data_IF_457676235092
#
_entry.id   IF_457676235092
#
_cell.length_a   1.000
_cell.length_b   1.000
_cell.length_c   1.000
_cell.angle_alpha   90.00
_cell.angle_beta   90.00
_cell.angle_gamma   90.00
#
_symmetry.space_group_name_H-M   'P 1'
#
loop_
_entity.id
_entity.type
_entity.pdbx_description
1 polymer ?
#
# COMPACT_ATOMS: atom_id res chain seq x y z
N UNK A 1 -14.40 -14.84 -16.80
CA UNK A 1 -13.41 -13.53 -16.43
C UNK A 1 -15.11 -12.71 -16.44
N UNK A 2 -15.24 -12.32 -15.54
CA UNK A 2 -16.38 -11.75 -14.80
C UNK A 2 -16.95 -10.17 -14.94
N UNK A 3 -18.14 -9.77 -16.08
CA UNK A 3 -18.45 -8.82 -17.26
C UNK A 3 -18.38 -7.41 -16.32
N UNK A 4 -17.06 -6.57 -17.03
CA UNK A 4 -17.65 -5.06 -16.83
C UNK A 4 -18.65 -4.37 -16.93
N UNK A 5 -20.16 -4.84 -16.39
CA UNK A 5 -20.92 -3.71 -17.34
C UNK A 5 -21.89 -3.36 -15.48
N UNK A 6 -21.28 -2.53 -15.35
CA UNK A 6 -22.26 -1.38 -14.16
C UNK A 6 -21.09 -0.22 -13.88
N UNK A 7 -19.70 -0.67 -13.89
CA UNK A 7 -18.79 0.74 -13.79
C UNK A 7 -18.64 1.74 -13.56
N UNK A 8 -18.71 2.67 -13.47
CA UNK A 8 -18.64 4.16 -13.34
C UNK A 8 -16.72 4.44 -13.98
N UNK A 9 -16.82 5.56 -14.43
CA UNK A 9 -15.58 5.64 -15.03
C UNK A 9 -14.67 6.02 -14.25
N UNK A 10 -14.87 6.24 -12.69
CA UNK A 10 -13.92 5.98 -11.30
C UNK A 10 -13.57 4.73 -10.71
N UNK A 11 -14.84 4.03 -10.73
CA UNK A 11 -14.86 2.60 -10.65
C UNK A 11 -13.96 2.17 -11.57
N UNK A 12 -13.92 2.03 -12.50
CA UNK A 12 -13.27 1.16 -13.88
C UNK A 12 -11.70 1.78 -13.60
N UNK A 13 -11.39 3.32 -12.89
CA UNK A 13 -9.92 3.81 -13.03
C UNK A 13 -9.18 3.21 -11.37
N UNK A 14 -10.15 2.75 -10.69
CA UNK A 14 -9.72 2.05 -9.62
C UNK A 14 -9.54 0.87 -9.78
N UNK A 15 -10.05 0.04 -10.50
CA UNK A 15 -9.76 -1.31 -11.30
C UNK A 15 -8.85 -1.63 -11.93
N UNK A 16 -8.13 -0.44 -12.74
CA UNK A 16 -7.08 -0.52 -13.21
C UNK A 16 -6.42 -2.64 -13.22
N UNK A 17 -6.22 -3.00 -14.21
CA UNK A 17 -5.44 -4.65 -14.50
C UNK A 17 -4.02 -3.75 -14.32
N UNK A 18 -3.63 -4.63 -13.76
CA UNK A 18 -1.62 -4.13 -13.77
C UNK A 18 -1.33 -4.15 -11.86
N UNK A 19 -1.68 -3.59 -11.21
CA UNK A 19 -1.26 -3.47 -10.00
C UNK A 19 -1.44 -4.58 -9.20
N UNK A 20 -0.14 -4.96 -8.64
CA UNK A 20 0.04 -5.67 -7.52
C UNK A 20 -0.97 -5.85 -6.87
N UNK A 21 -1.67 -6.56 -6.16
CA UNK A 21 -2.59 -6.12 -4.94
C UNK A 21 -2.31 -7.30 -3.66
N UNK A 22 -2.08 -6.61 -2.19
CA UNK A 22 -1.75 -7.09 -1.59
C UNK A 22 -2.81 -8.28 -0.63
N UNK A 23 -2.46 -9.48 -0.95
CA UNK A 23 -3.20 -10.41 -0.27
C UNK A 23 -3.44 -10.88 0.81
N UNK A 24 -4.17 -10.85 2.38
CA UNK A 24 -4.67 -11.03 3.25
C UNK A 24 -3.38 -11.69 3.76
N UNK A 25 -2.62 -12.43 3.59
CA UNK A 25 -1.83 -13.58 4.37
C UNK A 25 -0.42 -12.78 4.18
N UNK A 26 -0.19 -12.17 3.00
CA UNK A 26 0.80 -10.99 2.55
C UNK A 26 1.01 -10.02 4.28
N UNK A 27 0.06 -9.69 4.59
CA UNK A 27 -0.17 -7.86 5.53
C UNK A 27 0.36 -8.19 6.72
N UNK A 28 0.41 -9.23 7.99
CA UNK A 28 1.41 -9.62 8.48
C UNK A 28 2.83 -9.73 8.21
N UNK A 29 3.14 -10.13 7.18
CA UNK A 29 4.40 -10.41 6.76
C UNK A 29 5.29 -9.11 6.57
N UNK A 30 4.11 -8.08 6.03
CA UNK A 30 4.89 -6.91 5.37
C UNK A 30 5.05 -5.77 6.70
N UNK A 31 4.01 -5.84 7.41
CA UNK A 31 3.74 -5.66 9.05
C UNK A 31 5.29 -5.77 9.40
N UNK A 32 5.70 -7.42 9.71
CA UNK A 32 6.71 -7.25 10.37
C UNK A 32 7.97 -6.51 9.44
N UNK A 33 7.61 -6.76 8.21
CA UNK A 33 9.54 -5.98 7.27
C UNK A 33 8.98 -4.80 7.47
N UNK A 34 7.94 -3.65 7.90
CA UNK A 34 7.85 -2.68 8.32
C UNK A 34 8.62 -2.45 9.63
N UNK A 35 8.90 -2.92 10.07
CA UNK A 35 9.71 -2.81 11.67
C UNK A 35 11.18 -3.02 11.21
N UNK A 36 11.76 -3.74 10.13
CA UNK A 36 12.77 -4.26 9.73
C UNK A 36 14.00 -3.34 10.03
N UNK A 37 15.60 -3.64 10.36
CA UNK A 37 16.49 -2.92 10.65
C UNK A 37 16.84 -2.56 9.34
N UNK A 38 16.58 -3.11 8.33
CA UNK A 38 16.92 -2.87 6.73
C UNK A 38 15.62 -2.16 6.09
N UNK A 39 16.46 -0.92 5.73
CA UNK A 39 15.45 0.14 5.02
C UNK A 39 15.01 -0.44 3.74
N UNK A 40 15.59 -1.51 3.14
CA UNK A 40 14.88 -2.18 1.91
C UNK A 40 13.62 -2.94 2.09
N UNK A 41 14.11 -3.34 3.25
CA UNK A 41 12.42 -4.49 3.65
C UNK A 41 11.46 -3.48 4.49
N UNK A 42 11.89 -2.29 4.74
CA UNK A 42 10.63 -1.39 5.22
C UNK A 42 9.82 -0.38 4.31
N UNK A 43 11.36 -0.47 3.24
CA UNK A 43 10.40 0.28 1.79
C UNK A 43 9.53 -0.27 1.15
N UNK A 44 9.97 -2.24 1.02
CA UNK A 44 9.00 -3.37 0.34
C UNK A 44 7.98 -3.17 0.87
N UNK A 45 7.82 -2.97 2.27
CA UNK A 45 6.53 -3.03 3.01
C UNK A 45 5.76 -1.60 2.69
N UNK A 46 6.33 -0.16 2.69
CA UNK A 46 6.12 0.21 2.52
C UNK A 46 5.22 0.46 1.06
N UNK A 47 5.42 0.47 0.12
CA UNK A 47 4.93 0.45 -1.29
C UNK A 47 3.93 -0.72 -1.19
N UNK A 48 4.31 -1.63 -0.52
CA UNK A 48 2.81 -3.18 -0.69
C UNK A 48 1.83 -3.08 0.68
N UNK A 49 1.95 -2.07 1.37
CA UNK A 49 0.85 -1.30 2.25
C UNK A 49 0.17 -0.35 1.89
N UNK A 50 0.45 -0.12 0.94
CA UNK A 50 -0.10 1.43 0.75
C UNK A 50 -1.57 0.83 0.25
N UNK A 51 -2.55 1.96 0.53
CA UNK A 51 -4.43 1.43 0.61
C UNK A 51 -4.55 1.03 -1.02
N UNK A 52 -3.66 1.70 -1.81
CA UNK A 52 -4.17 1.44 -3.45
C UNK A 52 -3.78 -0.38 -3.57
N UNK A 53 -3.10 -1.00 -2.86
CA UNK A 53 -2.58 -2.73 -2.86
C UNK A 53 -3.44 -3.27 -1.95
N UNK A 54 -3.67 -2.47 -0.74
CA UNK A 54 -4.74 -3.15 0.30
C UNK A 54 -5.74 -2.86 0.01
N UNK A 55 -6.51 -1.87 -0.19
CA UNK A 55 -7.90 -1.70 -0.48
C UNK A 55 -8.78 -1.92 0.43
N UNK A 56 -8.91 -2.25 1.66
CA UNK A 56 -9.40 -2.08 2.93
C UNK A 56 -8.79 -1.38 4.04
N UNK A 57 -9.67 -0.91 5.00
CA UNK A 57 -9.04 -0.39 6.08
C UNK A 57 -8.83 -1.26 7.04
N UNK A 58 -7.25 -1.26 7.74
CA UNK A 58 -6.88 -1.69 8.61
C UNK A 58 -6.04 -0.84 9.76
N UNK A 59 -6.33 -0.43 10.80
CA UNK A 59 -5.71 0.10 11.17
C UNK A 59 -4.36 -0.08 11.53
N UNK A 60 -3.86 -1.20 11.56
CA UNK A 60 -2.36 -1.55 12.39
C UNK A 60 -1.53 -1.12 10.82
N UNK A 61 -2.20 -1.48 9.60
CA UNK A 61 -1.47 -1.22 8.34
C UNK A 61 -1.30 0.76 8.49
N UNK A 62 -2.39 1.19 8.92
CA UNK A 62 -2.26 2.67 8.64
C UNK A 62 -1.41 2.98 9.60
N UNK A 63 -1.19 2.99 10.81
CA UNK A 63 -0.29 2.80 12.27
C UNK A 63 0.96 3.24 11.09
N UNK A 64 1.46 2.00 10.62
CA UNK A 64 2.39 1.21 10.21
C UNK A 64 3.42 2.40 9.01
N UNK A 65 1.83 3.03 8.28
CA UNK A 65 2.39 3.95 7.35
C UNK A 65 2.44 5.18 7.68
N UNK A 66 1.88 5.34 8.78
CA UNK A 66 1.99 7.08 9.72
C UNK A 66 3.56 6.78 10.04
N UNK A 67 3.76 5.89 10.84
CA UNK A 67 5.36 5.98 11.46
C UNK A 67 6.43 5.67 10.06
N UNK A 68 6.59 4.98 9.28
CA UNK A 68 7.27 5.05 8.01
C UNK A 68 7.41 6.30 7.12
N UNK A 69 6.19 7.60 7.21
CA UNK A 69 6.23 8.84 6.98
C UNK A 69 7.43 9.61 7.66
N UNK A 70 7.68 9.33 8.84
CA UNK A 70 8.83 10.07 9.44
C UNK A 70 10.27 8.53 9.63
N UNK A 71 10.27 7.85 8.38
CA UNK A 71 11.21 6.85 8.36
C UNK A 71 12.47 7.72 8.48
N UNK A 72 13.84 7.31 8.88
CA UNK A 72 15.29 7.78 8.93
C UNK A 72 15.32 7.38 7.09
N UNK A 73 15.21 6.81 6.20
CA UNK A 73 15.43 6.36 5.05
C UNK A 73 14.55 7.04 4.47
N UNK A 74 15.04 7.91 3.36
CA UNK A 74 14.04 9.08 2.30
C UNK A 74 12.96 8.05 1.29
N UNK A 75 13.58 7.22 0.60
CA UNK A 75 12.75 5.93 0.00
C UNK A 75 12.03 5.38 0.60
N UNK A 76 12.03 4.75 1.86
CA UNK A 76 10.99 4.58 2.81
C UNK A 76 9.92 5.64 2.70
N UNK A 77 10.67 6.64 3.35
CA UNK A 77 9.67 8.06 3.55
C UNK A 77 8.41 8.22 2.10
N UNK A 78 9.49 8.20 0.69
CA UNK A 78 8.43 8.22 -0.11
C UNK A 78 7.70 7.41 -0.71
N UNK A 79 7.98 5.85 -0.18
CA UNK A 79 6.81 4.97 -0.67
C UNK A 79 5.90 5.16 0.38
N UNK A 80 5.90 5.12 2.00
CA UNK A 80 4.85 5.53 2.34
C UNK A 80 4.02 7.06 1.86
N UNK A 81 4.54 7.89 1.63
CA UNK A 81 3.89 9.28 1.04
C UNK A 81 2.88 8.63 -0.07
N UNK A 82 3.59 7.90 -1.08
CA UNK A 82 2.72 7.57 -2.26
C UNK A 82 1.27 7.62 -2.01
N UNK A 83 0.86 7.37 -0.70
CA UNK A 83 -0.93 7.04 -0.55
C UNK A 83 -1.24 8.26 -0.45
N UNK A 84 -0.59 8.83 -0.60
CA UNK A 84 -1.32 10.80 -0.81
C UNK A 84 -1.28 11.30 -1.98
N UNK A 85 -0.60 10.96 -2.60
CA UNK A 85 -0.34 11.10 -4.26
C UNK A 85 -1.31 10.66 -4.78
N UNK A 86 -1.50 9.31 -4.76
CA UNK A 86 -2.84 9.07 -5.43
C UNK A 86 -4.21 8.84 -5.07
N UNK A 87 -4.11 9.60 -3.80
CA UNK A 87 -5.39 10.05 -3.14
C UNK A 87 -6.22 11.20 -2.90
N UNK A 88 -6.05 11.97 -3.70
CA UNK A 88 -6.86 13.51 -3.77
C UNK A 88 -7.92 13.18 -4.68
#
# INVERSE_FOLDING_TARGET
MAKRKGMNRYQKAAFRPGEHRTRQGDIEILLALAQSEDAEERCYAAQNLCPCHVRRRIDDVWQALYQMMEDPDVRVRRAAWHTLEDGG
#
